data_IF_771786058653
#
_entry.id   IF_771786058653
#
_cell.length_a   1.000
_cell.length_b   1.000
_cell.length_c   1.000
_cell.angle_alpha   90.00
_cell.angle_beta   90.00
_cell.angle_gamma   90.00
#
_symmetry.space_group_name_H-M   'P 1'
#
loop_
_entity.id
_entity.type
_entity.pdbx_description
1 polymer ?
#
# COMPACT_ATOMS: atom_id res chain seq x y z
N UNK A 1 -34.87 -22.22 33.71
CA UNK A 1 -34.13 -22.33 32.11
C UNK A 1 -33.69 -21.75 31.48
N UNK A 2 -35.19 -20.83 31.45
CA UNK A 2 -34.73 -19.79 30.15
C UNK A 2 -33.83 -18.44 30.67
N UNK A 3 -34.44 -18.10 32.11
CA UNK A 3 -33.30 -16.92 32.33
C UNK A 3 -31.79 -17.37 32.56
N UNK A 4 -31.48 -18.29 32.84
CA UNK A 4 -29.93 -18.64 32.60
C UNK A 4 -29.25 -19.33 31.46
N UNK A 5 -30.70 -19.06 30.43
CA UNK A 5 -29.70 -19.25 29.10
C UNK A 5 -29.37 -17.39 28.85
N UNK A 6 -30.47 -16.96 29.01
CA UNK A 6 -30.19 -15.19 28.30
C UNK A 6 -29.48 -14.57 29.57
N UNK A 7 -28.95 -15.15 30.80
CA UNK A 7 -27.89 -14.60 31.33
C UNK A 7 -26.38 -15.33 30.62
N UNK A 8 -26.10 -15.98 30.03
CA UNK A 8 -24.87 -16.85 29.44
C UNK A 8 -24.70 -16.49 28.19
N UNK A 9 -25.57 -15.68 27.55
CA UNK A 9 -25.23 -15.32 26.20
C UNK A 9 -24.77 -13.70 26.46
N UNK A 10 -25.53 -12.79 27.43
CA UNK A 10 -25.06 -11.47 27.25
C UNK A 10 -24.20 -11.65 28.27
N UNK A 11 -23.54 -12.30 29.12
CA UNK A 11 -22.05 -12.55 29.22
C UNK A 11 -21.11 -12.29 28.10
N UNK A 12 -21.59 -14.25 27.60
CA UNK A 12 -20.91 -14.18 26.21
C UNK A 12 -20.69 -13.06 25.19
N UNK A 13 -21.33 -12.27 24.68
CA UNK A 13 -21.64 -11.46 23.89
C UNK A 13 -20.68 -9.93 24.60
N UNK A 14 -20.90 -9.57 26.09
CA UNK A 14 -20.11 -8.79 26.73
C UNK A 14 -18.37 -9.61 26.72
N UNK A 15 -17.95 -10.51 26.69
CA UNK A 15 -17.10 -10.87 26.90
C UNK A 15 -16.36 -10.93 25.31
N UNK A 16 -16.82 -11.06 24.00
CA UNK A 16 -16.58 -10.73 23.01
C UNK A 16 -16.35 -9.24 22.56
N UNK A 17 -17.59 -8.50 22.52
CA UNK A 17 -16.98 -7.24 22.43
C UNK A 17 -16.17 -6.32 23.28
N UNK A 18 -15.68 -6.81 24.71
CA UNK A 18 -14.52 -6.39 25.08
C UNK A 18 -13.41 -6.42 24.38
N UNK A 19 -13.02 -8.08 23.90
CA UNK A 19 -12.20 -8.81 24.09
C UNK A 19 -11.67 -7.87 22.65
N UNK A 20 -13.10 -7.84 21.75
CA UNK A 20 -12.70 -6.85 20.25
C UNK A 20 -12.20 -5.27 20.23
N UNK A 21 -12.59 -5.16 21.16
CA UNK A 21 -12.15 -3.56 21.78
C UNK A 21 -10.80 -3.63 22.54
N UNK A 22 -10.15 -4.51 22.89
CA UNK A 22 -9.03 -4.40 23.45
C UNK A 22 -8.07 -4.78 22.51
N UNK A 23 -7.99 -5.31 21.44
CA UNK A 23 -7.79 -6.04 20.14
C UNK A 23 -7.32 -4.90 19.51
N UNK A 24 -8.63 -3.86 18.87
CA UNK A 24 -8.71 -2.80 18.35
C UNK A 24 -7.46 -1.33 18.93
N UNK A 25 -7.71 -1.45 20.18
CA UNK A 25 -6.91 -0.49 20.68
C UNK A 25 -5.31 -0.56 20.67
N UNK A 26 -5.02 -2.59 20.84
CA UNK A 26 -3.78 -2.51 20.53
C UNK A 26 -2.82 -2.53 19.02
N UNK A 27 -4.40 -2.97 18.10
CA UNK A 27 -3.77 -2.09 16.75
C UNK A 27 -3.46 -0.92 16.82
N UNK A 28 -4.31 0.34 16.76
CA UNK A 28 -4.47 1.33 16.92
C UNK A 28 -2.74 1.81 17.41
N UNK A 29 -2.90 1.45 18.43
CA UNK A 29 -1.78 1.82 19.07
C UNK A 29 -0.23 1.21 18.59
N UNK A 30 0.22 0.29 18.14
CA UNK A 30 0.62 -0.64 16.78
C UNK A 30 1.09 0.57 16.20
N UNK A 31 -0.11 0.69 15.07
CA UNK A 31 -0.17 2.02 14.07
C UNK A 31 0.41 3.40 14.61
N UNK A 32 0.33 3.90 15.76
CA UNK A 32 0.39 5.24 16.40
C UNK A 32 1.92 4.77 16.59
N UNK A 33 2.39 3.95 16.90
CA UNK A 33 3.98 3.50 17.09
C UNK A 33 5.01 3.88 15.66
N UNK A 34 4.21 3.19 14.95
CA UNK A 34 4.68 3.56 13.41
C UNK A 34 4.68 5.22 12.82
N UNK A 35 3.51 5.67 13.02
CA UNK A 35 3.09 6.96 12.11
C UNK A 35 3.95 8.40 12.75
N UNK A 36 4.20 7.92 13.99
CA UNK A 36 4.88 8.80 15.37
C UNK A 36 6.23 9.15 14.30
N UNK A 37 6.68 8.13 13.69
CA UNK A 37 7.93 8.08 12.72
C UNK A 37 8.41 9.10 11.87
N UNK A 38 7.20 9.15 11.21
CA UNK A 38 7.23 9.83 9.88
C UNK A 38 7.91 11.34 10.23
N UNK A 39 8.50 11.53 9.54
CA UNK A 39 9.54 12.94 9.34
C UNK A 39 9.37 13.84 7.73
N UNK A 40 8.59 12.92 7.02
CA UNK A 40 8.12 13.81 5.74
C UNK A 40 6.72 13.54 5.78
N UNK A 41 5.81 14.81 5.12
CA UNK A 41 4.48 14.59 5.25
C UNK A 41 3.49 14.61 6.84
N UNK A 42 2.53 14.40 6.04
CA UNK A 42 1.46 14.21 7.39
C UNK A 42 0.46 13.51 6.95
N UNK A 43 -0.49 12.41 7.85
CA UNK A 43 -1.82 12.03 7.71
C UNK A 43 -2.06 12.07 8.54
N UNK A 44 -3.95 12.24 8.20
CA UNK A 44 -5.19 12.21 9.04
C UNK A 44 -5.68 10.98 9.24
N UNK A 45 -6.13 10.02 9.89
CA UNK A 45 -6.32 8.92 10.39
C UNK A 45 -7.85 9.35 10.98
N UNK A 46 -9.11 8.61 10.54
CA UNK A 46 -10.57 9.10 11.47
C UNK A 46 -11.08 7.51 11.39
N UNK A 47 -11.04 7.14 12.50
CA UNK A 47 -11.25 5.77 12.76
C UNK A 47 -13.07 5.86 12.90
N UNK A 48 -13.33 4.59 13.10
CA UNK A 48 -14.57 4.15 13.03
C UNK A 48 -15.64 4.80 13.93
N UNK A 49 -14.90 4.82 15.44
CA UNK A 49 -15.88 5.58 16.30
C UNK A 49 -15.80 7.04 15.90
N UNK A 50 -15.39 8.08 14.74
CA UNK A 50 -15.53 9.22 14.60
C UNK A 50 -13.97 10.22 15.34
N UNK A 51 -13.24 9.42 16.11
CA UNK A 51 -12.07 9.76 16.07
C UNK A 51 -11.06 10.15 15.31
N UNK A 52 -10.33 11.70 14.64
CA UNK A 52 -9.36 11.88 14.38
C UNK A 52 -8.49 11.99 15.12
N UNK A 53 -7.15 11.10 14.14
CA UNK A 53 -5.85 11.83 14.77
C UNK A 53 -5.02 11.78 13.62
N UNK A 54 -3.65 13.00 13.70
CA UNK A 54 -2.82 13.26 12.71
C UNK A 54 -1.74 12.69 13.00
N UNK A 55 -0.76 12.64 12.18
CA UNK A 55 0.33 11.59 12.69
C UNK A 55 1.96 12.68 11.62
N UNK A 56 2.66 12.96 11.73
CA UNK A 56 3.54 13.77 11.00
C UNK A 56 3.97 14.94 11.19
N UNK A 57 4.13 15.63 10.20
CA UNK A 57 4.34 17.04 10.81
C UNK A 57 3.25 18.27 10.02
N UNK A 58 2.48 18.48 10.58
CA UNK A 58 1.03 19.50 10.17
C UNK A 58 1.41 19.98 9.02
N UNK A 59 2.18 20.81 8.72
CA UNK A 59 2.81 21.75 7.40
C UNK A 59 3.42 21.54 6.67
N UNK A 60 3.43 20.00 6.28
CA UNK A 60 4.57 19.53 5.66
C UNK A 60 3.92 18.35 4.58
N UNK A 61 4.12 18.64 3.13
CA UNK A 61 3.46 17.74 2.33
C UNK A 61 4.52 16.29 2.10
N UNK A 62 3.62 15.16 1.82
CA UNK A 62 2.24 15.53 0.88
C UNK A 62 1.52 15.18 2.31
N UNK A 63 0.48 16.10 2.40
CA UNK A 63 -0.52 15.48 3.04
C UNK A 63 -2.04 15.09 2.85
N UNK A 64 -2.09 13.50 3.42
CA UNK A 64 -3.13 12.72 3.13
C UNK A 64 -4.26 12.51 4.35
N UNK A 65 -5.22 12.38 3.63
CA UNK A 65 -6.57 12.04 4.58
C UNK A 65 -6.93 10.09 4.21
N UNK A 66 -7.18 9.62 5.24
CA UNK A 66 -7.90 8.16 5.03
C UNK A 66 -8.65 8.18 6.25
N UNK A 67 -9.69 7.61 5.90
CA UNK A 67 -11.21 7.18 6.46
C UNK A 67 -10.95 5.64 6.97
N UNK A 68 -10.85 5.48 8.25
CA UNK A 68 -10.24 3.48 8.38
C UNK A 68 -12.02 3.24 8.74
N UNK A 69 -12.66 2.28 8.28
CA UNK A 69 -13.51 1.66 7.76
C UNK A 69 -13.26 0.55 8.99
N UNK A 70 -12.51 -0.49 8.88
CA UNK A 70 -12.27 -1.83 9.49
C UNK A 70 -11.06 -1.42 10.09
N UNK A 71 -10.77 -2.04 11.78
CA UNK A 71 -9.46 -2.21 12.51
C UNK A 71 -8.91 -3.60 11.52
N UNK A 72 -9.38 -4.16 10.70
CA UNK A 72 -8.26 -5.06 10.22
C UNK A 72 -7.31 -4.86 8.87
N UNK A 73 -7.59 -3.45 8.34
CA UNK A 73 -6.65 -2.52 7.76
C UNK A 73 -5.41 -2.40 8.57
N UNK A 74 -5.55 -2.03 9.54
CA UNK A 74 -4.20 -2.18 10.44
C UNK A 74 -3.81 -3.17 10.81
N UNK A 75 -4.38 -4.37 10.50
CA UNK A 75 -3.45 -5.40 11.14
C UNK A 75 -2.67 -6.27 9.51
N UNK A 76 -3.40 -5.60 8.46
CA UNK A 76 -3.40 -6.17 6.83
C UNK A 76 -1.42 -5.16 6.98
N UNK A 77 -1.99 -4.15 6.72
CA UNK A 77 -0.78 -3.25 7.05
C UNK A 77 0.50 -3.48 7.79
N UNK A 78 0.43 -3.96 8.86
CA UNK A 78 1.31 -4.46 10.08
C UNK A 78 2.03 -5.51 9.88
N UNK A 79 1.14 -6.28 9.18
CA UNK A 79 1.48 -7.96 9.11
C UNK A 79 2.25 -8.23 7.54
N UNK A 80 1.55 -7.32 6.50
CA UNK A 80 1.63 -7.89 5.05
C UNK A 80 2.71 -6.53 4.40
N UNK A 81 2.52 -5.25 4.86
CA UNK A 81 3.06 -4.32 4.76
C UNK A 81 2.44 -3.84 3.65
N UNK A 82 3.03 -3.07 2.15
CA UNK A 82 2.15 -2.00 1.06
C UNK A 82 1.06 -3.01 0.47
N UNK A 83 1.17 -4.43 0.71
CA UNK A 83 0.54 -5.60 0.03
C UNK A 83 -0.71 -5.25 0.99
N UNK A 84 -1.02 -5.58 2.25
CA UNK A 84 -1.44 -5.54 3.03
C UNK A 84 -2.63 -4.46 2.97
N UNK A 85 -2.30 -3.07 2.62
CA UNK A 85 -2.46 -1.70 2.47
C UNK A 85 -3.42 -1.91 1.38
N UNK A 86 -3.26 -2.63 0.24
CA UNK A 86 -3.63 -2.40 -1.23
C UNK A 86 -4.71 -3.14 -1.00
N UNK A 87 -4.38 -4.49 -0.64
CA UNK A 87 -6.03 -5.79 -0.23
C UNK A 87 -7.11 -5.16 0.65
N UNK A 88 -6.27 -4.32 2.02
CA UNK A 88 -7.52 -3.96 2.62
C UNK A 88 -8.11 -2.88 2.15
N UNK A 89 -7.78 -2.10 1.08
CA UNK A 89 -8.38 -1.09 0.18
C UNK A 89 -9.32 -1.52 -0.93
N UNK A 90 -8.67 -2.91 -1.15
CA UNK A 90 -9.78 -3.47 -2.24
C UNK A 90 -11.00 -3.74 -1.40
N UNK A 91 -10.98 -4.35 -0.47
CA UNK A 91 -11.68 -5.09 0.74
C UNK A 91 -12.87 -4.19 1.31
N UNK A 92 -12.73 -2.86 1.24
CA UNK A 92 -13.11 -1.31 1.72
C UNK A 92 -13.10 -1.10 3.19
N UNK A 93 -11.84 -2.10 3.81
CA UNK A 93 -11.49 -1.46 5.15
C UNK A 93 -11.20 0.07 5.47
N UNK A 94 -10.95 0.71 4.48
CA UNK A 94 -10.67 2.12 4.54
C UNK A 94 -10.49 2.94 3.13
N UNK A 95 -10.89 4.00 3.22
CA UNK A 95 -11.22 5.18 2.04
C UNK A 95 -10.44 6.44 2.14
N UNK A 96 -10.16 6.80 0.96
CA UNK A 96 -9.70 8.35 0.74
C UNK A 96 -9.56 8.70 -0.52
N UNK A 97 -10.52 10.21 -0.46
CA UNK A 97 -10.46 11.23 -1.88
C UNK A 97 -9.03 11.43 -2.58
N UNK A 98 -8.04 11.02 -2.03
CA UNK A 98 -6.78 10.68 -2.92
C UNK A 98 -5.68 10.09 -2.26
N UNK A 99 -4.87 8.84 -3.30
CA UNK A 99 -4.58 7.84 -2.60
C UNK A 99 -3.25 8.33 -3.02
N UNK A 100 -2.88 9.55 -3.74
CA UNK A 100 -1.65 9.77 -4.30
C UNK A 100 -0.44 10.10 -3.18
N UNK A 101 -1.10 11.08 -2.08
CA UNK A 101 -0.34 11.64 -0.82
C UNK A 101 0.00 10.26 -0.22
N UNK A 102 -1.54 9.22 0.22
CA UNK A 102 -0.95 8.01 0.71
C UNK A 102 0.19 6.80 0.29
N UNK A 103 0.26 7.05 -1.27
CA UNK A 103 1.05 5.95 -1.76
C UNK A 103 2.36 6.88 -1.97
N UNK A 104 2.51 8.33 -1.77
CA UNK A 104 3.72 9.08 -1.28
C UNK A 104 4.77 8.78 -0.05
N UNK A 105 3.32 8.86 0.71
CA UNK A 105 3.97 8.71 2.30
C UNK A 105 4.81 7.70 2.73
N UNK A 106 4.61 6.41 2.61
CA UNK A 106 5.32 5.07 2.49
C UNK A 106 7.19 5.44 2.30
N UNK A 107 7.09 5.64 1.07
CA UNK A 107 8.77 5.29 0.37
C UNK A 107 9.05 6.55 1.32
N UNK A 108 9.06 7.97 1.39
CA UNK A 108 9.61 9.33 1.79
C UNK A 108 10.02 8.55 3.26
N UNK A 109 9.46 7.72 4.03
CA UNK A 109 9.33 7.46 5.29
C UNK A 109 9.71 6.11 5.76
N UNK A 110 10.41 5.61 4.40
CA UNK A 110 10.98 4.00 4.65
C UNK A 110 12.20 4.22 5.69
N UNK A 111 13.13 4.62 5.95
CA UNK A 111 14.43 5.22 6.47
C UNK A 111 13.75 5.26 7.88
N UNK A 112 13.05 5.88 8.05
CA UNK A 112 12.38 6.37 9.34
C UNK A 112 11.63 5.32 9.98
N UNK A 113 10.80 4.54 9.47
CA UNK A 113 10.33 3.47 9.66
C UNK A 113 11.54 2.01 9.44
N UNK A 114 11.94 1.98 9.11
CA UNK A 114 13.27 0.64 9.20
C UNK A 114 14.00 0.70 10.29
N UNK A 115 14.58 1.83 10.73
CA UNK A 115 15.59 2.17 11.55
C UNK A 115 15.02 2.22 13.65
N UNK A 116 13.66 2.79 13.31
CA UNK A 116 13.11 2.87 14.62
C UNK A 116 12.42 1.43 14.97
N UNK A 117 11.66 0.72 14.39
CA UNK A 117 11.08 -0.35 14.34
C UNK A 117 11.69 -1.93 14.71
N UNK A 118 12.40 -2.39 15.70
CA UNK A 118 13.00 -3.57 16.28
C UNK A 118 11.97 -4.64 15.38
N UNK A 119 10.81 -4.56 15.82
CA UNK A 119 9.81 -5.77 14.98
C UNK A 119 10.04 -5.66 13.63
N UNK A 120 10.22 -4.67 12.72
CA UNK A 120 10.48 -4.50 11.46
C UNK A 120 11.33 -5.38 10.54
N UNK A 121 12.54 -5.06 11.69
CA UNK A 121 13.91 -6.19 11.35
C UNK A 121 13.50 -8.05 11.10
N UNK A 122 12.15 -8.33 12.08
CA UNK A 122 12.16 -9.54 12.04
C UNK A 122 11.29 -10.20 11.23
N UNK A 123 10.12 -8.66 10.53
CA UNK A 123 9.00 -9.19 9.42
C UNK A 123 10.16 -9.16 7.97
N UNK A 124 11.55 -8.49 7.88
CA UNK A 124 12.24 -8.51 6.88
C UNK A 124 12.75 -10.20 7.24
N UNK A 125 12.87 -10.77 7.95
CA UNK A 125 13.95 -11.79 8.10
C UNK A 125 12.83 -12.85 7.61
N UNK A 126 11.08 -12.77 7.97
CA UNK A 126 9.89 -13.73 7.81
C UNK A 126 9.80 -13.82 6.38
N UNK A 127 10.13 -12.73 6.02
CA UNK A 127 10.13 -12.03 3.76
C UNK A 127 10.89 -12.78 3.39
N UNK A 128 12.55 -12.84 3.94
CA UNK A 128 13.38 -13.39 3.47
C UNK A 128 13.47 -14.86 3.47
N UNK A 129 12.84 -15.35 4.75
CA UNK A 129 12.55 -16.91 4.82
C UNK A 129 12.01 -17.68 3.79
N UNK A 130 10.20 -16.39 3.89
CA UNK A 130 9.61 -16.93 2.59
C UNK A 130 10.31 -16.47 1.34
N UNK A 131 10.79 -15.71 1.27
CA UNK A 131 11.47 -15.72 -0.44
C UNK A 131 12.34 -16.82 -0.37
N UNK A 132 13.44 -17.59 0.61
CA UNK A 132 14.38 -18.55 0.50
C UNK A 132 13.27 -19.82 0.23
N UNK A 133 12.10 -19.93 0.51
CA UNK A 133 11.20 -20.86 0.64
C UNK A 133 10.53 -21.31 -0.98
N UNK A 134 10.17 -20.28 -1.28
CA UNK A 134 9.75 -19.98 -2.39
C UNK A 134 11.25 -20.27 -3.72
N UNK A 135 11.48 -21.45 -4.25
CA UNK A 135 12.73 -21.77 -5.51
C UNK A 135 12.43 -20.93 -6.19
N UNK A 136 13.07 -20.60 -7.19
CA UNK A 136 13.30 -20.20 -8.80
C UNK A 136 13.62 -21.10 -9.40
N UNK A 137 12.60 -22.25 -9.07
CA UNK A 137 13.00 -23.07 -10.48
C UNK A 137 12.16 -22.29 -11.87
N UNK A 138 13.09 -23.06 -13.04
CA UNK A 138 12.36 -22.42 -14.12
C UNK A 138 11.08 -22.92 -14.31
N UNK A 139 10.36 -23.88 -13.73
CA UNK A 139 8.60 -23.93 -13.67
C UNK A 139 7.68 -22.76 -13.00
N UNK A 140 8.83 -22.36 -11.96
CA UNK A 140 7.96 -20.99 -11.03
C UNK A 140 8.09 -19.86 -12.51
N UNK A 141 9.33 -19.97 -12.38
CA UNK A 141 9.98 -18.42 -13.29
C UNK A 141 8.61 -18.48 -14.62
N UNK A 142 8.53 -19.64 -15.13
CA UNK A 142 7.66 -19.64 -16.35
C UNK A 142 6.10 -19.38 -16.20
N UNK A 143 5.51 -19.80 -14.89
CA UNK A 143 4.06 -19.49 -14.27
C UNK A 143 4.06 -18.31 -13.85
N UNK A 144 5.36 -17.58 -13.43
CA UNK A 144 5.04 -15.86 -12.89
C UNK A 144 5.02 -15.08 -13.83
N UNK A 145 5.73 -15.37 -15.23
CA UNK A 145 6.27 -14.71 -16.28
C UNK A 145 4.53 -14.70 -17.19
N UNK A 146 3.96 -16.02 -17.13
CA UNK A 146 2.48 -15.99 -18.17
C UNK A 146 1.32 -15.59 -17.40
N UNK A 147 1.36 -15.52 -15.93
CA UNK A 147 0.44 -14.77 -14.87
C UNK A 147 0.84 -13.39 -14.75
N UNK A 148 2.06 -13.00 -15.38
CA UNK A 148 2.17 -12.00 -15.19
C UNK A 148 1.81 -11.16 -17.12
N UNK A 149 2.13 -11.95 -17.90
CA UNK A 149 1.26 -11.52 -19.39
C UNK A 149 0.36 -11.91 -19.42
N UNK A 150 -0.80 -12.79 -18.92
CA UNK A 150 -1.73 -13.55 -19.72
C UNK A 150 -2.91 -12.45 -18.86
N UNK A 151 -2.45 -11.13 -18.69
CA UNK A 151 -3.68 -10.52 -18.26
C UNK A 151 -4.42 -9.74 -19.44
N UNK A 152 -4.09 -10.20 -20.57
CA UNK A 152 -4.27 -9.32 -21.66
C UNK A 152 -4.26 -8.02 -22.41
N UNK A 153 -4.45 -7.70 -23.72
CA UNK A 153 -5.03 -6.36 -23.83
C UNK A 153 -6.03 -5.50 -23.14
N UNK A 154 -6.77 -6.22 -22.99
CA UNK A 154 -8.18 -4.94 -22.09
C UNK A 154 -7.62 -4.75 -20.87
N UNK A 155 -6.38 -5.62 -20.09
CA UNK A 155 -5.93 -4.75 -19.18
C UNK A 155 -5.03 -3.67 -19.55
N UNK A 156 -3.93 -3.64 -19.92
CA UNK A 156 -3.04 -2.88 -20.43
C UNK A 156 -3.64 -1.49 -21.19
N UNK A 157 -4.34 -1.77 -22.06
CA UNK A 157 -4.96 -0.77 -22.90
C UNK A 157 -5.65 0.44 -22.38
N UNK A 158 -5.92 0.71 -20.91
CA UNK A 158 -6.08 1.81 -19.95
C UNK A 158 -5.07 2.37 -19.76
N UNK A 159 -3.97 1.95 -19.30
CA UNK A 159 -2.75 2.52 -18.60
C UNK A 159 -1.57 2.88 -19.91
N UNK A 160 -1.47 1.73 -20.83
CA UNK A 160 -0.19 2.20 -21.69
C UNK A 160 -0.55 3.10 -22.73
N UNK A 161 0.54 3.28 -23.62
CA UNK A 161 0.58 4.24 -24.69
C UNK A 161 -0.08 3.53 -25.86
N UNK A 162 -0.16 3.90 -26.93
CA UNK A 162 -0.66 3.17 -28.16
C UNK A 162 0.40 2.91 -28.67
N UNK A 163 1.46 2.60 -28.49
CA UNK A 163 2.86 1.68 -28.27
C UNK A 163 2.78 0.45 -27.85
N UNK A 164 1.99 0.50 -26.70
CA UNK A 164 1.52 -0.63 -25.67
C UNK A 164 3.35 -0.96 -25.38
N UNK A 165 4.05 -0.20 -25.18
CA UNK A 165 5.45 -0.31 -24.78
C UNK A 165 5.34 -0.80 -23.01
N UNK A 166 5.24 -1.90 -22.20
CA UNK A 166 5.67 -1.63 -21.15
C UNK A 166 6.99 -2.00 -20.58
N UNK A 167 7.35 -0.55 -20.36
CA UNK A 167 8.92 -0.67 -19.78
C UNK A 167 8.82 1.32 -19.60
N UNK A 168 9.45 1.31 -19.04
CA UNK A 168 9.95 2.83 -18.94
C UNK A 168 10.05 3.74 -20.14
N UNK A 169 9.51 5.03 -20.07
CA UNK A 169 9.88 5.97 -20.85
C UNK A 169 11.09 6.80 -20.71
N UNK A 170 11.54 7.55 -21.63
CA UNK A 170 12.74 8.30 -21.67
C UNK A 170 11.96 9.98 -21.98
N UNK A 171 11.92 10.78 -20.64
CA UNK A 171 11.49 12.23 -20.87
C UNK A 171 12.70 13.27 -20.41
N UNK A 172 12.80 14.50 -21.36
CA UNK A 172 13.78 15.05 -21.71
C UNK A 172 13.97 16.13 -20.45
N UNK A 173 13.00 16.80 -19.51
CA UNK A 173 12.82 18.24 -19.18
C UNK A 173 11.81 17.72 -17.86
N UNK A 174 12.00 18.87 -16.96
CA UNK A 174 11.03 18.78 -15.57
C UNK A 174 9.29 19.39 -16.26
N UNK A 175 9.44 20.06 -16.87
CA UNK A 175 8.14 20.28 -17.86
C UNK A 175 7.25 19.12 -18.25
N UNK A 176 8.24 17.98 -18.34
CA UNK A 176 7.72 17.05 -18.82
C UNK A 176 6.75 15.91 -17.60
N UNK A 177 6.94 16.71 -16.55
CA UNK A 177 6.19 16.21 -15.18
C UNK A 177 4.67 16.43 -14.99
N UNK A 178 4.21 17.51 -15.93
CA UNK A 178 2.81 17.89 -15.82
C UNK A 178 2.18 18.05 -17.37
N UNK A 179 2.10 16.93 -17.95
CA UNK A 179 1.76 17.20 -19.29
C UNK A 179 0.17 17.62 -19.67
N UNK A 180 -0.28 18.13 -20.67
CA UNK A 180 -1.50 18.27 -21.14
C UNK A 180 -2.31 17.52 -21.69
N UNK A 181 -1.28 16.08 -21.92
CA UNK A 181 -1.74 15.48 -21.81
C UNK A 181 -1.22 14.07 -22.45
N UNK A 182 -1.17 13.25 -21.31
CA UNK A 182 -0.25 12.37 -20.86
C UNK A 182 -0.39 11.30 -21.77
N UNK A 183 -0.94 10.87 -22.71
CA UNK A 183 -0.79 9.47 -23.69
C UNK A 183 -0.18 9.74 -24.92
N UNK A 184 -0.07 11.09 -25.19
CA UNK A 184 0.89 11.53 -26.55
C UNK A 184 1.89 11.71 -25.41
N UNK A 185 2.34 12.23 -24.48
CA UNK A 185 3.63 12.63 -24.05
C UNK A 185 4.34 11.18 -23.59
N UNK A 186 3.31 10.41 -23.33
CA UNK A 186 4.57 8.89 -23.04
C UNK A 186 4.79 8.42 -23.99
N UNK A 187 4.09 8.32 -25.41
CA UNK A 187 4.24 7.84 -26.62
C UNK A 187 5.59 8.10 -27.52
N UNK A 188 5.89 9.44 -26.99
CA UNK A 188 6.99 10.15 -27.28
C UNK A 188 7.97 10.21 -26.30
N UNK A 189 7.64 9.62 -25.13
CA UNK A 189 9.05 9.22 -24.56
C UNK A 189 9.36 7.85 -24.67
N UNK A 190 8.39 6.76 -25.40
CA UNK A 190 8.93 5.64 -25.08
C UNK A 190 9.60 5.88 -26.61
N UNK A 191 9.12 7.10 -27.74
CA UNK A 191 9.83 6.65 -28.65
C UNK A 191 11.47 6.99 -28.99
N UNK A 192 11.59 8.26 -27.84
CA UNK A 192 13.01 8.51 -27.72
C UNK A 192 13.47 7.55 -27.25
N UNK A 193 13.02 6.56 -26.45
CA UNK A 193 13.89 5.72 -25.65
C UNK A 193 14.12 4.73 -27.04
N UNK A 194 13.47 4.11 -27.83
CA UNK A 194 13.81 3.33 -28.79
C UNK A 194 15.00 4.01 -29.75
N UNK A 195 14.44 5.43 -30.17
CA UNK A 195 15.57 6.06 -30.85
C UNK A 195 17.04 5.52 -29.64
N UNK A 196 17.30 6.16 -28.51
CA UNK A 196 18.44 5.84 -27.85
C UNK A 196 18.96 4.85 -27.86
N UNK A 197 18.36 3.84 -27.61
CA UNK A 197 18.51 2.24 -27.39
C UNK A 197 19.48 1.97 -29.42
N UNK A 198 18.61 2.05 -30.40
CA UNK A 198 19.47 2.34 -32.06
C UNK A 198 20.63 2.47 -31.88
N UNK A 199 20.82 4.03 -31.57
CA UNK A 199 21.53 4.64 -31.61
C UNK A 199 23.16 4.44 -30.76
N UNK A 200 22.90 2.96 -30.40
CA UNK A 200 23.63 3.04 -29.03
C UNK A 200 24.06 1.22 -29.26
N UNK A 201 23.39 0.40 -30.02
CA UNK A 201 23.33 -0.52 -30.86
C UNK A 201 24.04 -0.84 -31.75
N UNK A 202 25.59 -0.71 -31.31
CA UNK A 202 26.82 -0.85 -31.94
C UNK A 202 26.64 -2.36 -33.14
#
# INVERSE_FOLDING_TARGET
SSRQALSSQDEADTRFETKTEWTNRFWEFALSKLLKNFEVGNITLRYPQGKSVQYGKPESEPSAYMKVNSHRMIRKLLVEGDVGLAESYMDGDWESSNLVPILELGPRNVDAIENKILGFKFFRLKNLFQHLLRPNSLRGSQRNIADHYDLGNSFYLPWLDRSMTYSSAIFEDEHDRNPVNVEEHLYYGQIRKYQYIADHLD
#
